data_IF_742020456678
#
_entry.id   IF_742020456678
#
_cell.length_a   1.000
_cell.length_b   1.000
_cell.length_c   1.000
_cell.angle_alpha   90.00
_cell.angle_beta   90.00
_cell.angle_gamma   90.00
#
_symmetry.space_group_name_H-M   'P 1'
#
loop_
_entity.id
_entity.type
_entity.pdbx_description
1 polymer ?
#
# COMPACT_ATOMS: atom_id res chain seq x y z
N UNK A 1 -9.34 13.69 0.43
CA UNK A 1 -8.14 13.86 -0.33
C UNK A 1 -8.05 12.65 -0.64
N UNK A 2 -6.99 11.96 -1.71
CA UNK A 2 -6.55 10.81 -1.68
C UNK A 2 -4.67 10.66 -2.10
N UNK A 3 -4.41 9.20 -0.69
CA UNK A 3 -3.27 8.97 -0.79
C UNK A 3 -2.62 7.63 -0.92
N UNK A 4 -1.11 7.73 -1.47
CA UNK A 4 -0.94 6.13 -2.26
C UNK A 4 0.91 6.47 -1.36
N UNK A 5 0.71 5.19 -0.79
CA UNK A 5 2.23 4.53 -0.83
C UNK A 5 2.61 4.32 -1.83
N UNK A 6 3.99 4.72 -2.37
CA UNK A 6 4.64 4.32 -3.81
C UNK A 6 6.29 4.03 -3.20
N UNK A 7 6.79 2.81 -3.68
CA UNK A 7 8.13 2.16 -4.18
C UNK A 7 8.65 3.33 -4.12
N UNK A 8 9.67 4.02 -3.43
CA UNK A 8 10.73 5.39 -3.65
C UNK A 8 11.98 4.78 -4.72
N UNK A 9 12.16 3.65 -4.96
CA UNK A 9 13.19 3.40 -5.46
C UNK A 9 12.53 2.77 -7.37
N UNK A 10 11.55 2.66 -7.54
CA UNK A 10 10.94 3.01 -8.52
C UNK A 10 10.29 4.34 -8.98
N UNK A 11 9.40 4.81 -8.22
CA UNK A 11 8.46 5.71 -8.87
C UNK A 11 9.42 7.30 -8.20
N UNK A 12 10.31 7.39 -7.64
CA UNK A 12 11.18 8.42 -7.36
C UNK A 12 12.36 7.86 -7.98
N UNK A 13 12.93 7.99 -9.07
CA UNK A 13 14.63 7.51 -9.17
C UNK A 13 14.28 8.74 -10.29
N UNK A 14 13.57 9.55 -11.23
CA UNK A 14 13.84 10.68 -12.03
C UNK A 14 13.30 11.63 -11.26
N UNK A 15 14.00 13.11 -12.03
CA UNK A 15 12.72 14.12 -11.58
C UNK A 15 11.56 14.35 -12.14
N UNK A 16 11.42 14.31 -13.27
CA UNK A 16 10.07 13.50 -13.91
C UNK A 16 9.25 13.18 -13.02
N UNK A 17 9.71 11.61 -12.77
CA UNK A 17 8.71 10.91 -12.34
C UNK A 17 8.54 11.62 -10.54
N UNK A 18 9.40 12.03 -10.53
CA UNK A 18 9.02 12.50 -8.99
C UNK A 18 8.19 13.44 -8.56
N UNK A 19 8.08 14.66 -9.61
CA UNK A 19 7.07 15.64 -10.05
C UNK A 19 5.77 14.82 -10.09
N UNK A 20 5.75 14.30 -10.97
CA UNK A 20 4.45 13.22 -11.49
C UNK A 20 3.89 12.47 -10.39
N UNK A 21 4.49 11.82 -9.78
CA UNK A 21 3.97 10.96 -8.12
C UNK A 21 3.64 12.26 -6.91
N UNK A 22 4.63 12.99 -6.85
CA UNK A 22 4.76 13.91 -5.97
C UNK A 22 3.01 14.87 -6.30
N UNK A 23 2.42 15.32 -7.61
CA UNK A 23 1.79 15.94 -7.70
C UNK A 23 0.30 15.10 -7.82
N UNK A 24 1.01 13.73 -8.10
CA UNK A 24 -0.72 12.58 -7.64
C UNK A 24 -0.84 12.27 -6.26
N UNK A 25 -0.14 13.07 -4.87
CA UNK A 25 0.04 12.65 -3.72
C UNK A 25 0.26 11.18 -3.43
N UNK A 26 1.64 10.60 -4.25
CA UNK A 26 2.36 9.63 -3.69
C UNK A 26 2.91 10.07 -2.77
N UNK A 27 3.41 8.95 -1.86
CA UNK A 27 4.23 9.20 -0.58
C UNK A 27 4.91 7.79 -0.71
N UNK A 28 6.56 8.24 -0.96
CA UNK A 28 7.47 7.28 -0.87
C UNK A 28 7.55 6.29 0.14
N UNK A 29 7.67 4.93 -0.08
CA UNK A 29 7.79 3.85 1.42
C UNK A 29 9.02 3.44 1.08
N UNK A 30 10.02 2.86 1.43
CA UNK A 30 11.44 1.86 1.20
C UNK A 30 11.01 0.25 1.38
N UNK A 31 10.55 -0.59 1.31
CA UNK A 31 11.02 -1.86 1.26
C UNK A 31 12.39 -2.32 1.68
N UNK A 32 12.50 -3.04 2.47
CA UNK A 32 13.32 -2.92 3.40
C UNK A 32 15.05 -3.58 2.13
N UNK A 33 16.11 -3.02 3.16
CA UNK A 33 17.42 -3.63 3.30
C UNK A 33 17.73 -3.27 1.74
N UNK A 34 18.67 -1.89 2.14
CA UNK A 34 20.06 -1.56 1.15
C UNK A 34 19.89 -0.32 1.37
N UNK A 35 20.93 0.39 2.79
CA UNK A 35 21.55 1.58 2.93
C UNK A 35 22.83 2.12 3.25
N UNK A 36 23.52 0.77 2.64
CA UNK A 36 25.00 0.90 2.06
C UNK A 36 25.41 0.98 0.70
N UNK A 37 24.98 2.71 0.11
CA UNK A 37 25.70 3.21 -0.70
C UNK A 37 25.50 4.19 -1.14
N UNK A 38 25.08 5.43 0.18
CA UNK A 38 25.08 6.50 -0.13
C UNK A 38 25.56 7.60 0.76
N UNK A 39 27.07 7.03 0.96
CA UNK A 39 28.17 7.67 2.08
C UNK A 39 28.04 8.87 1.04
N UNK A 40 28.24 9.89 1.63
CA UNK A 40 28.70 11.30 1.55
C UNK A 40 28.17 12.11 0.82
N UNK A 41 27.78 13.38 0.55
CA UNK A 41 27.69 14.41 0.12
C UNK A 41 26.77 14.74 -1.38
N UNK A 42 25.85 15.53 -1.20
CA UNK A 42 25.17 16.16 -2.21
C UNK A 42 23.59 16.98 -1.16
N UNK A 43 23.64 17.88 -1.22
CA UNK A 43 22.93 18.85 -1.13
C UNK A 43 21.29 19.53 -2.33
N UNK A 44 20.22 19.57 -1.53
CA UNK A 44 18.99 19.66 -2.36
C UNK A 44 18.06 19.36 -2.89
N UNK A 45 17.14 18.77 -2.69
CA UNK A 45 15.99 19.24 -3.30
C UNK A 45 15.32 17.58 -3.17
N UNK A 46 14.97 17.01 -2.11
CA UNK A 46 13.42 15.96 -2.46
C UNK A 46 13.60 15.61 -1.60
N UNK A 47 12.54 15.38 -0.03
CA UNK A 47 12.13 14.23 0.66
C UNK A 47 13.30 13.32 1.20
N UNK A 48 13.96 14.23 2.42
CA UNK A 48 15.05 13.47 2.88
C UNK A 48 14.00 12.37 3.58
N UNK A 49 14.29 10.90 3.71
CA UNK A 49 13.86 9.99 4.92
C UNK A 49 14.93 10.06 5.84
N UNK A 50 15.05 11.33 6.86
CA UNK A 50 15.88 10.89 7.84
C UNK A 50 15.68 9.85 8.73
N UNK A 51 16.71 8.97 8.87
CA UNK A 51 16.25 7.66 9.94
C UNK A 51 16.70 8.26 11.15
N UNK A 52 15.71 8.02 11.99
CA UNK A 52 15.63 8.38 13.26
C UNK A 52 16.26 6.90 14.24
N UNK A 53 17.96 7.09 14.85
CA UNK A 53 18.53 5.89 15.47
C UNK A 53 17.78 4.79 15.91
N UNK A 54 16.81 3.83 15.62
CA UNK A 54 16.34 3.18 16.46
C UNK A 54 15.74 1.54 15.83
N UNK A 55 15.75 2.00 14.36
CA UNK A 55 14.44 0.89 13.69
C UNK A 55 15.20 0.07 12.82
N UNK A 56 15.55 -1.62 13.76
CA UNK A 56 16.50 -2.31 12.76
C UNK A 56 15.52 -3.23 12.35
N UNK A 57 14.27 -3.57 11.90
CA UNK A 57 12.85 -4.37 11.36
C UNK A 57 12.62 -3.88 10.35
N UNK A 58 12.84 -2.68 9.86
CA UNK A 58 12.48 -2.32 8.54
C UNK A 58 10.79 -1.64 8.33
N UNK A 59 10.15 -1.84 9.44
CA UNK A 59 8.93 -2.23 9.72
C UNK A 59 8.08 -0.20 9.82
N UNK A 60 9.37 0.20 10.40
CA UNK A 60 9.08 1.81 10.80
C UNK A 60 9.69 3.18 9.28
N UNK A 61 8.91 3.30 9.05
CA UNK A 61 9.15 3.93 7.65
C UNK A 61 8.20 5.22 7.48
N UNK A 62 9.03 6.29 7.81
CA UNK A 62 8.59 8.11 7.91
C UNK A 62 7.08 8.14 7.15
N UNK A 63 7.36 7.51 5.69
CA UNK A 63 6.11 7.53 4.90
C UNK A 63 4.80 6.91 5.13
N UNK A 64 5.01 5.44 5.91
CA UNK A 64 4.53 5.13 6.57
C UNK A 64 3.46 5.84 7.77
N UNK A 65 4.21 6.36 8.46
CA UNK A 65 3.33 7.39 10.08
C UNK A 65 2.67 8.36 9.25
N UNK A 66 2.83 8.81 8.18
CA UNK A 66 2.32 10.09 7.31
C UNK A 66 1.08 9.38 6.90
N UNK A 67 0.91 8.38 6.17
CA UNK A 67 -0.19 7.74 5.60
C UNK A 67 -1.14 7.60 6.87
N UNK A 68 -0.24 6.79 8.13
CA UNK A 68 -1.56 6.52 9.23
C UNK A 68 -2.10 7.98 9.65
N UNK A 69 -0.96 8.66 9.82
CA UNK A 69 -1.43 10.12 10.52
C UNK A 69 -2.90 10.67 9.53
N UNK A 70 -2.49 10.73 8.09
CA UNK A 70 -4.08 10.99 6.93
C UNK A 70 -4.93 10.06 7.37
N UNK A 71 -4.94 8.45 7.70
CA UNK A 71 -6.63 7.54 7.65
C UNK A 71 -6.26 8.21 9.14
N UNK A 72 -6.18 8.51 10.05
CA UNK A 72 -6.41 9.34 11.12
C UNK A 72 -7.34 10.39 11.68
N UNK A 73 -7.25 11.35 10.17
CA UNK A 73 -7.25 12.50 10.00
C UNK A 73 -9.19 11.97 9.38
N UNK A 74 -8.84 11.40 8.44
CA UNK A 74 -10.08 10.61 7.48
C UNK A 74 -9.59 10.63 6.33
N UNK A 75 -8.84 11.09 6.03
CA UNK A 75 -8.89 11.01 4.61
C UNK A 75 -8.32 9.66 3.89
N UNK A 76 -8.55 9.78 2.50
CA UNK A 76 -8.42 8.47 1.69
C UNK A 76 -7.21 8.25 1.39
N UNK A 77 -6.66 6.76 2.12
CA UNK A 77 -5.78 6.24 1.31
C UNK A 77 -5.91 4.83 0.40
N UNK A 78 -5.29 4.89 -0.52
CA UNK A 78 -4.96 3.76 -1.75
C UNK A 78 -3.29 3.03 -1.33
N UNK A 79 -3.89 1.85 -0.65
CA UNK A 79 -2.65 0.74 -0.58
C UNK A 79 -2.90 -0.51 -0.74
N UNK A 80 -2.13 -1.40 -1.61
CA UNK A 80 -1.88 -3.09 -1.80
C UNK A 80 -2.03 -3.20 -0.47
N UNK A 81 -2.53 -4.67 -0.61
CA UNK A 81 -3.16 -5.63 0.60
C UNK A 81 -1.50 -5.67 1.25
N UNK A 82 -0.71 -5.93 0.97
CA UNK A 82 0.88 -6.12 1.71
C UNK A 82 1.04 -5.06 2.37
N UNK A 83 0.68 -3.85 2.38
CA UNK A 83 1.45 -2.42 3.21
C UNK A 83 -0.12 -2.37 4.13
N UNK A 84 -0.74 -2.96 4.32
CA UNK A 84 -2.32 -2.65 5.19
C UNK A 84 -1.88 -3.02 6.33
N UNK A 85 -1.75 -4.10 6.85
CA UNK A 85 -1.13 -4.72 8.22
C UNK A 85 -1.19 -4.15 9.16
N UNK A 86 0.12 -3.14 8.72
CA UNK A 86 0.58 -2.11 10.09
C UNK A 86 -0.61 -1.04 9.83
N UNK A 87 -0.79 -0.18 8.75
CA UNK A 87 -1.69 0.33 8.68
C UNK A 87 -2.92 0.34 10.00
N UNK A 88 -3.32 -1.02 9.91
CA UNK A 88 -4.69 -1.17 10.58
C UNK A 88 -4.08 -1.66 11.83
N UNK A 89 -3.20 -2.35 12.33
CA UNK A 89 -2.75 -1.92 13.56
C UNK A 89 -2.23 -1.37 14.46
N UNK A 90 -2.18 -0.45 13.82
CA UNK A 90 -1.57 1.38 14.46
C UNK A 90 -3.04 2.64 14.90
N UNK A 91 -4.15 2.20 13.93
CA UNK A 91 -4.92 3.23 12.96
C UNK A 91 -5.85 3.42 14.57
N UNK A 92 -6.42 4.65 14.98
CA UNK A 92 -6.54 4.97 16.10
C UNK A 92 -8.40 4.86 15.43
N UNK A 93 -9.04 5.38 14.15
CA UNK A 93 -9.84 5.10 13.62
C UNK A 93 -10.47 4.07 13.06
N UNK A 94 -11.92 3.44 13.19
CA UNK A 94 -12.18 1.87 12.21
C UNK A 94 -11.97 2.75 10.95
N UNK A 95 -11.69 1.92 9.94
CA UNK A 95 -11.17 3.16 8.72
C UNK A 95 -12.56 1.30 8.09
N UNK A 96 -13.03 1.91 6.70
CA UNK A 96 -13.85 1.28 5.81
C UNK A 96 -12.89 0.88 4.95
N UNK A 97 -13.01 -0.30 4.45
CA UNK A 97 -12.32 -0.64 3.33
C UNK A 97 -13.08 -0.95 2.15
N UNK A 98 -12.53 -0.61 0.89
CA UNK A 98 -13.17 -0.28 -0.35
C UNK A 98 -12.44 -1.67 -0.87
N UNK A 99 -12.84 -2.58 -1.60
CA UNK A 99 -11.80 -3.51 -2.08
C UNK A 99 -11.76 -2.92 -3.99
N UNK A 100 -10.94 -3.21 -4.30
CA UNK A 100 -10.60 -2.38 -5.70
C UNK A 100 -9.70 -3.78 -6.51
N UNK A 101 -10.23 -4.39 -7.87
CA UNK A 101 -9.33 -5.34 -8.65
C UNK A 101 -9.60 -4.36 -9.70
N UNK A 102 -8.49 -4.44 -10.45
CA UNK A 102 -7.91 -4.46 -12.07
C UNK A 102 -7.32 -5.52 -12.86
N UNK A 103 -8.40 -5.61 -13.89
CA UNK A 103 -7.28 -6.81 -14.84
C UNK A 103 -6.98 -5.70 -16.26
N UNK A 104 -6.10 -6.61 -17.16
CA UNK A 104 -5.63 -5.41 -18.05
C UNK A 104 -4.27 -4.69 -18.03
N UNK A 105 -3.78 -4.43 -16.71
CA UNK A 105 -3.09 -3.53 -16.37
C UNK A 105 -1.41 -4.07 -17.07
N UNK A 106 -1.08 -5.67 -16.73
CA UNK A 106 0.05 -6.04 -17.38
C UNK A 106 0.38 -6.24 -18.94
N UNK A 107 -0.87 -5.98 -19.69
CA UNK A 107 -1.02 -5.50 -20.88
C UNK A 107 -0.74 -3.92 -21.73
N UNK A 108 -1.00 -3.24 -20.58
CA UNK A 108 -0.63 -1.78 -20.41
C UNK A 108 0.85 -1.56 -20.22
N UNK A 109 1.35 -2.03 -19.40
CA UNK A 109 2.59 -2.54 -18.94
C UNK A 109 3.28 -3.59 -18.36
N UNK A 110 4.42 -4.35 -19.56
CA UNK A 110 4.27 -5.63 -19.31
C UNK A 110 6.12 -5.73 -18.18
N UNK A 111 5.67 -6.86 -17.48
CA UNK A 111 6.78 -6.59 -16.21
C UNK A 111 8.06 -6.94 -17.09
N UNK A 112 8.19 -6.93 -18.13
CA UNK A 112 9.44 -7.45 -18.82
C UNK A 112 10.27 -6.38 -19.73
N UNK A 113 11.40 -6.21 -19.46
CA UNK A 113 12.32 -5.03 -19.89
C UNK A 113 12.22 -4.96 -21.42
N UNK A 114 11.67 -4.34 -22.35
CA UNK A 114 12.18 -2.59 -21.90
C UNK A 114 10.49 -2.34 -21.70
N UNK A 115 10.58 -1.46 -20.42
CA UNK A 115 9.39 -1.21 -19.53
C UNK A 115 8.61 -0.05 -20.27
N UNK A 116 7.97 -0.20 -21.40
CA UNK A 116 7.08 0.43 -22.62
C UNK A 116 5.41 0.67 -22.29
N UNK A 117 5.00 1.43 -21.85
CA UNK A 117 3.67 1.37 -21.89
C UNK A 117 3.15 1.67 -22.95
N UNK A 118 2.02 0.29 -23.59
CA UNK A 118 1.35 0.41 -24.46
C UNK A 118 -0.13 0.68 -24.78
N UNK A 119 -0.52 1.49 -25.41
CA UNK A 119 -1.50 2.37 -25.74
C UNK A 119 -2.29 1.81 -26.40
N UNK A 120 -3.81 1.57 -25.76
CA UNK A 120 -4.97 1.06 -26.53
C UNK A 120 -5.16 -0.26 -25.99
N UNK A 121 -4.84 -0.89 -24.60
CA UNK A 121 -5.31 -2.55 -23.86
C UNK A 121 -6.28 -1.76 -23.09
N UNK A 122 -7.12 -2.77 -22.99
CA UNK A 122 -8.54 -2.58 -21.89
C UNK A 122 -8.34 -2.62 -20.71
N UNK A 123 -8.32 -1.89 -19.93
CA UNK A 123 -8.14 -2.33 -17.77
C UNK A 123 -9.83 -2.25 -18.01
N UNK A 124 -9.69 -3.65 -17.24
CA UNK A 124 -11.12 -3.55 -16.06
C UNK A 124 -11.16 -3.35 -14.54
N UNK A 125 -12.04 -2.62 -14.54
CA UNK A 125 -11.71 -2.31 -12.68
C UNK A 125 -13.25 -2.59 -12.27
N UNK A 126 -12.72 -3.40 -11.56
CA UNK A 126 -13.91 -4.25 -10.77
C UNK A 126 -13.99 -3.41 -9.17
N UNK A 127 -14.73 -2.61 -8.79
CA UNK A 127 -15.16 -2.39 -7.37
C UNK A 127 -15.86 -2.84 -6.38
N UNK A 128 -15.86 -3.74 -5.26
CA UNK A 128 -16.56 -4.66 -4.22
C UNK A 128 -17.22 -3.86 -3.37
N UNK A 129 -17.71 -4.57 -2.68
CA UNK A 129 -18.72 -3.89 -1.63
C UNK A 129 -17.88 -3.34 -0.32
N UNK A 130 -18.01 -2.31 0.13
CA UNK A 130 -17.21 -1.77 1.66
C UNK A 130 -17.47 -2.64 2.20
N UNK A 131 -16.13 -2.63 3.25
CA UNK A 131 -16.72 -3.75 4.88
C UNK A 131 -15.53 -2.88 5.53
N UNK A 132 -16.11 -3.09 7.00
CA UNK A 132 -15.63 -2.90 8.41
C UNK A 132 -14.75 -3.74 9.20
N UNK A 133 -13.32 -3.57 9.49
CA UNK A 133 -12.32 -3.88 9.63
C UNK A 133 -12.55 -3.63 11.92
N UNK A 134 -13.28 -3.40 11.65
CA UNK A 134 -14.01 -2.98 13.36
C UNK A 134 -13.78 -3.89 14.13
N UNK A 135 -14.42 -5.13 13.93
CA UNK A 135 -14.12 -6.40 14.54
C UNK A 135 -12.91 -7.00 14.92
N UNK A 136 -12.26 -6.89 13.72
CA UNK A 136 -10.85 -7.35 13.62
C UNK A 136 -10.02 -6.31 15.14
N UNK A 137 -10.02 -5.06 14.17
CA UNK A 137 -9.41 -4.17 15.12
C UNK A 137 -9.51 -4.14 16.69
N UNK A 138 -10.99 -4.60 16.99
CA UNK A 138 -11.52 -4.92 18.79
C UNK A 138 -10.34 -5.70 18.89
N UNK A 139 -10.26 -6.87 18.74
CA UNK A 139 -9.49 -8.38 19.04
C UNK A 139 -8.62 -8.11 18.93
N UNK A 140 -7.24 -7.24 17.81
CA UNK A 140 -6.22 -6.61 18.38
C UNK A 140 -5.88 -5.44 19.25
N UNK A 141 -6.87 -4.79 19.55
CA UNK A 141 -7.14 -3.97 20.70
C UNK A 141 -7.10 -4.46 21.91
N UNK A 142 -7.92 -5.63 22.16
CA UNK A 142 -7.85 -6.17 23.35
C UNK A 142 -6.59 -7.42 23.75
N UNK A 143 -6.23 -7.73 22.62
CA UNK A 143 -4.92 -8.50 23.00
C UNK A 143 -3.99 -7.96 24.04
N UNK A 144 -3.81 -6.20 24.35
CA UNK A 144 -3.25 -5.92 25.21
C UNK A 144 -1.88 -5.40 24.77
N UNK A 145 -0.75 -5.35 23.93
CA UNK A 145 0.38 -5.49 23.99
C UNK A 145 0.65 -3.98 23.60
N UNK A 146 1.23 -3.18 23.81
CA UNK A 146 2.13 -1.99 23.79
C UNK A 146 2.67 -1.71 22.27
N UNK A 147 3.45 -3.11 21.79
CA UNK A 147 4.29 -3.03 20.49
C UNK A 147 3.25 -3.54 19.32
N UNK A 148 3.39 -2.72 17.98
CA UNK A 148 2.84 -3.60 16.98
C UNK A 148 3.85 -4.69 16.60
N UNK A 149 3.36 -5.74 16.94
CA UNK A 149 4.36 -7.26 16.85
C UNK A 149 4.16 -7.51 14.96
N UNK A 150 4.91 -8.07 14.51
CA UNK A 150 5.14 -8.67 13.30
C UNK A 150 3.92 -9.40 12.87
N UNK A 151 3.46 -10.20 14.56
CA UNK A 151 2.13 -11.28 14.06
C UNK A 151 1.05 -10.75 13.84
N UNK A 152 0.62 -9.63 14.23
CA UNK A 152 -0.65 -8.74 14.62
C UNK A 152 -0.68 -8.17 13.37
N UNK A 153 0.16 -7.60 12.32
CA UNK A 153 0.15 -7.16 10.97
C UNK A 153 0.41 -8.49 10.00
N UNK A 154 0.74 -9.57 10.56
CA UNK A 154 0.34 -10.53 9.57
C UNK A 154 -1.17 -11.10 9.35
N UNK A 155 -1.90 -11.07 10.80
CA UNK A 155 -3.26 -11.18 11.10
C UNK A 155 -4.28 -10.45 10.21
N UNK A 156 -3.64 -8.92 10.65
CA UNK A 156 -4.64 -8.12 9.73
C UNK A 156 -4.24 -8.27 8.09
N UNK A 157 -3.29 -8.18 8.39
CA UNK A 157 -3.04 -8.37 6.31
C UNK A 157 -3.89 -9.58 5.75
N UNK A 158 -3.57 -10.58 5.98
CA UNK A 158 -4.46 -12.03 5.69
C UNK A 158 -6.12 -11.59 6.17
N UNK A 159 -6.19 -11.07 7.34
CA UNK A 159 -7.67 -10.89 7.08
C UNK A 159 -8.51 -9.83 6.00
N UNK A 160 -7.38 -9.20 5.78
CA UNK A 160 -8.22 -8.31 4.44
C UNK A 160 -8.10 -8.90 2.98
N UNK A 161 -6.94 -9.66 2.95
CA UNK A 161 -6.75 -10.12 1.96
C UNK A 161 -7.95 -11.30 1.55
N UNK A 162 -8.19 -11.99 2.28
CA UNK A 162 -9.27 -12.79 2.94
C UNK A 162 -10.76 -12.39 2.40
N UNK A 163 -10.79 -11.14 3.41
CA UNK A 163 -12.50 -10.47 3.07
C UNK A 163 -12.70 -9.87 1.54
N UNK A 164 -11.37 -9.35 0.71
CA UNK A 164 -11.34 -8.78 -0.38
C UNK A 164 -11.42 -10.22 -1.52
N UNK A 165 -10.81 -11.41 -1.15
CA UNK A 165 -11.18 -12.67 -2.22
C UNK A 165 -12.44 -13.08 -2.06
N UNK A 166 -13.33 -13.12 -0.61
CA UNK A 166 -14.63 -13.60 -0.60
C UNK A 166 -15.34 -13.18 -1.36
N UNK A 167 -15.16 -11.54 -1.19
CA UNK A 167 -15.95 -10.59 -1.96
C UNK A 167 -16.14 -10.33 -3.39
N UNK A 168 -14.74 -10.93 -4.27
CA UNK A 168 -14.12 -11.18 -5.40
C UNK A 168 -14.77 -12.44 -5.71
N UNK A 169 -15.05 -13.52 -5.12
CA UNK A 169 -16.02 -14.77 -5.60
C UNK A 169 -17.40 -14.92 -5.61
N UNK A 170 -17.81 -13.85 -5.35
CA UNK A 170 -19.81 -13.15 -4.71
C UNK A 170 -19.95 -12.39 -5.97
N UNK A 171 -18.90 -12.06 -6.74
CA UNK A 171 -19.42 -11.28 -8.05
C UNK A 171 -19.86 -12.31 -9.38
N UNK A 172 -20.66 -11.98 -9.87
CA UNK A 172 -21.36 -12.75 -11.14
C UNK A 172 -20.08 -12.87 -12.32
N UNK A 173 -19.53 -13.69 -12.32
CA UNK A 173 -18.41 -13.64 -13.89
C UNK A 173 -19.14 -13.13 -15.07
N UNK A 174 -19.05 -12.09 -15.02
CA UNK A 174 -18.98 -11.39 -16.77
C UNK A 174 -18.03 -10.48 -17.14
N UNK A 175 -17.53 -11.30 -18.01
CA UNK A 175 -16.53 -10.50 -19.06
C UNK A 175 -15.52 -10.85 -18.95
N UNK A 176 -14.22 -11.93 -19.31
CA UNK A 176 -13.34 -12.32 -19.81
C UNK A 176 -12.31 -13.23 -18.13
N UNK A 177 -13.21 -14.41 -17.82
CA UNK A 177 -12.09 -15.66 -16.84
C UNK A 177 -11.06 -14.56 -15.86
N UNK A 178 -11.90 -14.69 -14.93
CA UNK A 178 -10.84 -14.48 -14.05
C UNK A 178 -11.25 -15.91 -12.76
N UNK A 179 -11.03 -16.93 -12.70
CA UNK A 179 -11.42 -18.13 -12.01
C UNK A 179 -9.55 -18.70 -11.67
N UNK A 180 -9.50 -18.88 -10.33
CA UNK A 180 -9.63 -19.55 -9.18
C UNK A 180 -9.18 -18.88 -7.89
N UNK A 181 -10.55 -18.44 -7.36
CA UNK A 181 -10.67 -19.29 -5.68
C UNK A 181 -10.32 -20.84 -5.61
N UNK A 182 -9.05 -20.72 -5.37
CA UNK A 182 -8.27 -22.28 -5.68
C UNK A 182 -7.27 -22.10 -3.99
#
# INVERSE_FOLDING_TARGET
>A
MRWTPTAAAICFTRELHSRFFSLGRCVPVCRGGHWEALGATGRRGGGECRAEAGDRDGVYQRGMDFILEKLNQGDWVHVFPEGIGRLLAECRLDPVILPLWHGGMNDVLPNAPPYVPRVGQRITVVVGRPFSVRPLLERLRAEGTSTVSMSRVGTAQNYVSQAGQEQNCLQPPRVGTWQSCG
#
